data_IF_462130204990
#
_entry.id   IF_462130204990
#
_cell.length_a   1.000
_cell.length_b   1.000
_cell.length_c   1.000
_cell.angle_alpha   90.00
_cell.angle_beta   90.00
_cell.angle_gamma   90.00
#
_symmetry.space_group_name_H-M   'P 1'
#
loop_
_entity.id
_entity.type
_entity.pdbx_description
1 polymer ?
#
# COMPACT_ATOMS: atom_id res chain seq x y z
N UNK A 1 -10.68 -14.88 29.70
CA UNK A 1 -11.30 -15.92 28.90
C UNK A 1 -10.79 -15.25 27.59
N UNK A 2 -9.56 -15.44 26.66
CA UNK A 2 -9.95 -14.82 25.12
C UNK A 2 -10.72 -14.73 24.33
N UNK A 3 -11.65 -14.15 24.04
CA UNK A 3 -12.66 -14.56 22.89
C UNK A 3 -12.02 -14.80 21.53
N UNK A 4 -12.40 -16.23 21.69
CA UNK A 4 -11.55 -16.99 19.84
C UNK A 4 -12.73 -16.94 19.25
N UNK A 5 -12.51 -16.46 18.04
CA UNK A 5 -13.23 -16.64 16.60
C UNK A 5 -12.90 -17.50 15.83
N UNK A 6 -14.10 -18.76 15.89
CA UNK A 6 -13.91 -20.34 14.70
C UNK A 6 -13.96 -19.78 13.03
N UNK A 7 -13.32 -20.18 12.72
CA UNK A 7 -13.76 -19.50 10.85
C UNK A 7 -14.60 -20.80 10.79
N UNK A 8 -15.92 -20.31 10.02
CA UNK A 8 -16.47 -20.79 9.18
C UNK A 8 -16.50 -21.54 7.68
N UNK A 9 -16.16 -20.48 7.37
CA UNK A 9 -15.77 -20.40 5.61
C UNK A 9 -15.02 -19.30 4.86
N UNK A 10 -14.53 -19.53 3.66
CA UNK A 10 -13.43 -19.00 3.02
C UNK A 10 -14.29 -18.63 1.70
N UNK A 11 -14.27 -17.62 1.10
CA UNK A 11 -14.85 -17.39 -0.12
C UNK A 11 -14.25 -16.45 -0.63
N UNK A 12 -14.19 -16.60 -2.32
CA UNK A 12 -13.47 -15.30 -3.06
C UNK A 12 -15.00 -14.53 -3.26
N UNK A 13 -14.53 -13.08 -3.59
CA UNK A 13 -15.35 -11.95 -3.80
C UNK A 13 -15.52 -11.73 -5.36
N UNK A 14 -17.37 -11.95 -5.40
CA UNK A 14 -17.74 -11.76 -6.99
C UNK A 14 -16.69 -10.54 -7.94
N UNK A 15 -16.59 -9.65 -7.50
CA UNK A 15 -15.90 -8.24 -8.24
C UNK A 15 -14.46 -8.23 -8.10
N UNK A 16 -13.84 -8.56 -6.69
CA UNK A 16 -12.51 -8.80 -6.85
C UNK A 16 -11.90 -10.00 -6.52
N UNK A 17 -11.90 -10.67 -7.53
CA UNK A 17 -11.32 -12.65 -7.15
C UNK A 17 -10.07 -12.30 -6.64
N UNK A 18 -9.17 -11.20 -6.44
CA UNK A 18 -7.81 -11.40 -5.62
C UNK A 18 -8.09 -10.78 -3.82
N UNK A 19 -9.65 -10.92 -3.72
CA UNK A 19 -10.05 -10.63 -2.54
C UNK A 19 -10.85 -12.25 -1.70
N UNK A 20 -10.84 -12.27 -0.52
CA UNK A 20 -11.15 -13.26 0.30
C UNK A 20 -12.53 -12.76 1.24
N UNK A 21 -13.10 -13.69 1.35
CA UNK A 21 -14.10 -13.11 2.79
C UNK A 21 -13.84 -14.28 3.71
N UNK A 22 -13.49 -13.99 4.58
CA UNK A 22 -13.44 -14.98 6.38
C UNK A 22 -14.94 -14.51 6.84
N UNK A 23 -15.59 -15.97 6.68
CA UNK A 23 -16.94 -15.61 7.36
C UNK A 23 -16.67 -17.01 9.16
N UNK A 24 -17.06 -15.99 9.99
CA UNK A 24 -16.65 -16.63 11.29
C UNK A 24 -18.36 -17.79 11.62
N UNK A 25 -18.01 -18.33 12.73
CA UNK A 25 -19.60 -19.00 13.09
C UNK A 25 -20.52 -18.10 13.55
N UNK A 26 -20.24 -16.64 14.26
CA UNK A 26 -20.87 -16.19 14.73
C UNK A 26 -21.66 -14.76 13.95
N UNK A 27 -21.11 -14.79 12.66
CA UNK A 27 -21.91 -15.00 11.62
C UNK A 27 -21.30 -13.22 11.34
N UNK A 28 -20.24 -12.87 11.88
CA UNK A 28 -19.39 -12.15 11.46
C UNK A 28 -18.43 -12.05 10.27
N UNK A 29 -17.85 -11.48 9.73
CA UNK A 29 -17.04 -11.61 8.69
C UNK A 29 -16.00 -10.33 8.79
N UNK A 30 -14.84 -10.73 7.98
CA UNK A 30 -13.35 -9.75 7.79
C UNK A 30 -12.97 -10.18 6.06
N UNK A 31 -12.74 -8.72 5.66
CA UNK A 31 -12.24 -9.14 4.09
C UNK A 31 -10.78 -8.61 3.96
N UNK A 32 -9.92 -9.85 3.40
CA UNK A 32 -8.84 -10.20 3.21
C UNK A 32 -8.45 -9.96 1.66
N UNK A 33 -7.05 -9.46 1.38
CA UNK A 33 -6.45 -10.11 0.00
C UNK A 33 -5.70 -11.01 -0.43
N UNK A 34 -5.88 -11.79 -1.25
CA UNK A 34 -5.50 -12.99 -1.34
C UNK A 34 -4.03 -12.94 -0.87
N UNK A 35 -2.86 -12.20 -1.11
CA UNK A 35 -1.40 -11.69 -0.94
C UNK A 35 -1.67 -12.00 0.91
N UNK A 36 -2.72 -11.26 1.29
CA UNK A 36 -2.48 -11.43 3.11
C UNK A 36 -3.07 -13.11 3.69
N UNK A 37 -4.02 -13.53 3.46
CA UNK A 37 -4.20 -14.66 2.79
C UNK A 37 -3.04 -15.62 3.29
N UNK A 38 -2.54 -15.60 1.92
CA UNK A 38 -1.27 -16.28 1.63
C UNK A 38 0.06 -16.53 2.52
N UNK A 39 0.46 -14.89 2.67
CA UNK A 39 1.51 -14.57 4.14
C UNK A 39 1.20 -14.72 5.12
N UNK A 40 -0.32 -14.97 5.42
CA UNK A 40 -0.84 -15.86 7.10
C UNK A 40 -2.11 -16.31 6.44
N UNK A 41 -1.48 -17.46 6.24
CA UNK A 41 -2.42 -18.76 6.21
C UNK A 41 -3.71 -19.39 7.36
N UNK A 42 -4.47 -19.17 6.84
CA UNK A 42 -6.09 -19.68 7.71
C UNK A 42 -6.88 -20.55 6.71
N UNK A 43 -6.94 -21.49 7.84
CA UNK A 43 -8.26 -22.15 7.02
C UNK A 43 -9.48 -22.68 7.37
N UNK A 44 -10.84 -22.75 6.97
CA UNK A 44 -11.99 -23.40 7.77
C UNK A 44 -12.05 -24.41 8.84
N UNK A 45 -12.11 -23.92 9.68
CA UNK A 45 -12.36 -24.73 11.32
C UNK A 45 -11.01 -24.28 12.37
N UNK A 46 -10.33 -23.25 11.87
CA UNK A 46 -9.51 -22.67 12.18
C UNK A 46 -9.93 -21.40 13.80
N UNK A 47 -9.16 -21.70 14.93
CA UNK A 47 -9.85 -20.93 16.06
C UNK A 47 -8.83 -19.45 15.65
N UNK A 48 -8.71 -18.38 15.41
CA UNK A 48 -8.36 -16.90 15.75
C UNK A 48 -8.62 -16.40 16.90
N UNK A 49 -7.56 -16.36 17.89
CA UNK A 49 -7.06 -15.33 18.77
C UNK A 49 -7.13 -13.78 18.35
N UNK A 50 -7.82 -12.88 19.28
CA UNK A 50 -7.91 -11.44 19.35
C UNK A 50 -6.04 -10.79 18.69
N UNK A 51 -5.19 -11.46 18.90
CA UNK A 51 -4.12 -11.18 18.53
C UNK A 51 -3.47 -11.12 16.84
N UNK A 52 -4.19 -12.82 16.57
CA UNK A 52 -4.14 -13.22 14.98
C UNK A 52 -4.93 -12.24 14.17
N UNK A 53 -6.38 -11.93 14.54
CA UNK A 53 -7.38 -11.16 13.96
C UNK A 53 -6.22 -9.79 13.38
N UNK A 54 -5.68 -8.97 15.02
CA UNK A 54 -5.67 -7.89 15.05
C UNK A 54 -4.05 -8.01 13.81
N UNK A 55 -3.22 -9.02 13.94
CA UNK A 55 -2.46 -8.98 12.97
C UNK A 55 -3.19 -9.06 11.37
N UNK A 56 -3.95 -10.33 10.89
CA UNK A 56 -4.30 -10.13 9.68
C UNK A 56 -4.78 -8.63 9.30
N UNK A 57 -5.78 -8.14 10.03
CA UNK A 57 -5.69 -6.47 9.84
C UNK A 57 -5.32 -5.74 9.69
N UNK A 58 -3.89 -5.77 10.31
CA UNK A 58 -2.44 -4.94 10.23
C UNK A 58 -2.01 -4.87 8.71
N UNK A 59 -2.24 -6.08 8.46
CA UNK A 59 -1.42 -6.97 7.21
C UNK A 59 -1.95 -6.55 6.14
N UNK A 60 -3.54 -6.31 5.76
CA UNK A 60 -4.27 -6.18 5.01
C UNK A 60 -4.30 -4.75 5.11
N UNK A 61 -3.94 -3.81 6.06
CA UNK A 61 -3.82 -2.06 6.01
C UNK A 61 -2.74 -1.62 5.05
N UNK A 62 -1.73 -2.79 5.42
CA UNK A 62 -0.24 -2.39 4.98
C UNK A 62 -0.24 -2.91 3.44
N UNK A 63 -1.01 -4.15 3.01
CA UNK A 63 -1.06 -4.71 1.64
C UNK A 63 -1.91 -3.17 0.96
N UNK A 64 -3.45 -2.75 1.62
CA UNK A 64 -4.14 -1.89 0.85
C UNK A 64 -3.08 -0.34 0.91
N UNK A 65 -2.48 -0.30 1.39
CA UNK A 65 -1.21 0.99 1.35
C UNK A 65 -0.23 1.03 0.16
N UNK A 66 0.67 -0.76 0.45
CA UNK A 66 1.33 -0.92 -0.39
C UNK A 66 0.67 -0.55 -2.36
N UNK A 67 -0.63 -1.53 -2.36
CA UNK A 67 -1.04 -1.55 -3.53
C UNK A 67 -1.56 0.16 -3.92
N UNK A 68 -2.02 0.50 -3.04
CA UNK A 68 -2.28 2.47 -3.55
C UNK A 68 -1.24 3.29 -3.41
N UNK A 69 -0.21 2.67 -3.28
CA UNK A 69 1.53 3.07 -3.40
C UNK A 69 1.71 2.89 -4.95
N UNK A 70 1.63 1.72 -5.20
CA UNK A 70 2.01 1.15 -6.76
C UNK A 70 1.44 1.46 -7.81
N UNK A 71 -0.13 1.49 -7.44
CA UNK A 71 -0.82 2.37 -8.92
C UNK A 71 -0.73 3.86 -8.67
N UNK A 72 -0.45 4.51 -7.87
CA UNK A 72 0.20 5.69 -8.07
C UNK A 72 1.62 5.57 -9.10
N UNK A 73 2.40 5.09 -8.77
CA UNK A 73 3.73 4.80 -9.44
C UNK A 73 3.35 4.36 -11.22
N UNK A 74 2.35 3.54 -11.28
CA UNK A 74 2.29 2.69 -12.40
C UNK A 74 1.70 3.50 -13.76
N UNK A 75 0.89 4.71 -13.36
CA UNK A 75 0.76 6.36 -13.76
C UNK A 75 1.93 6.73 -14.64
N UNK A 76 2.80 7.00 -13.42
CA UNK A 76 4.48 7.89 -13.60
C UNK A 76 5.33 7.85 -12.78
N UNK A 77 6.23 8.19 -12.80
CA UNK A 77 7.13 8.42 -12.09
C UNK A 77 7.12 9.43 -11.17
N UNK A 78 7.11 9.39 -9.68
CA UNK A 78 6.98 10.32 -8.93
C UNK A 78 8.50 10.36 -7.82
N UNK A 79 8.54 11.44 -6.87
CA UNK A 79 9.53 11.59 -6.12
C UNK A 79 9.26 11.06 -4.89
N UNK A 80 9.85 10.81 -3.99
CA UNK A 80 9.82 9.99 -2.63
C UNK A 80 8.50 11.23 -1.72
N UNK A 81 8.69 12.15 -1.96
CA UNK A 81 7.64 13.00 -1.22
C UNK A 81 6.67 13.41 -1.83
N UNK A 82 6.75 13.33 -3.17
CA UNK A 82 5.16 13.33 -4.06
C UNK A 82 4.56 12.32 -3.68
N UNK A 83 4.92 11.06 -3.45
CA UNK A 83 4.51 9.85 -3.01
C UNK A 83 3.74 9.77 -1.44
N UNK A 84 4.61 10.71 -0.94
CA UNK A 84 4.32 10.57 0.96
C UNK A 84 3.14 11.44 0.93
N UNK A 85 3.35 12.53 -0.27
CA UNK A 85 1.94 13.35 0.18
C UNK A 85 0.82 13.33 -0.69
N UNK A 86 0.89 11.87 -1.80
CA UNK A 86 -0.77 11.17 -2.09
C UNK A 86 -0.85 10.62 -1.59
N UNK A 87 -0.27 9.50 -0.90
CA UNK A 87 -0.45 8.70 0.54
C UNK A 87 -1.18 9.13 1.48
N UNK A 88 -0.73 10.69 1.90
CA UNK A 88 -1.32 11.11 3.35
C UNK A 88 -2.56 11.69 2.78
N UNK A 89 -2.52 12.34 1.85
CA UNK A 89 -3.54 12.86 0.88
C UNK A 89 -4.95 11.40 1.18
N UNK A 90 -4.49 10.16 1.01
CA UNK A 90 -5.70 9.10 0.74
C UNK A 90 -5.76 8.61 1.79
N UNK A 91 -5.78 9.47 3.34
CA UNK A 91 -5.57 9.10 4.37
C UNK A 91 -4.81 8.11 5.43
N UNK A 92 -3.61 7.41 4.80
CA UNK A 92 -2.85 6.68 5.59
C UNK A 92 -1.50 7.57 6.47
N UNK A 93 -1.93 6.89 7.28
CA UNK A 93 -0.57 7.43 8.86
C UNK A 93 1.02 7.03 8.52
N UNK A 94 1.34 8.22 8.57
CA UNK A 94 2.83 8.58 8.32
C UNK A 94 3.90 6.97 9.07
N UNK A 95 2.83 6.57 10.26
CA UNK A 95 3.41 5.87 10.48
C UNK A 95 3.38 4.47 10.35
N UNK A 96 3.04 4.27 8.95
CA UNK A 96 2.83 2.68 8.09
C UNK A 96 3.54 3.73 6.69
N UNK A 97 3.10 4.84 6.33
CA UNK A 97 3.85 5.54 4.96
C UNK A 97 5.35 5.19 5.37
N UNK A 98 5.84 5.61 6.15
CA UNK A 98 7.68 5.69 6.28
C UNK A 98 8.20 4.31 5.73
N UNK A 99 7.96 3.74 6.80
CA UNK A 99 8.41 1.88 7.00
C UNK A 99 8.46 1.68 4.81
N UNK A 100 7.21 2.12 4.15
CA UNK A 100 6.74 1.52 3.53
C UNK A 100 8.02 2.38 2.01
N UNK A 101 8.24 3.67 2.32
CA UNK A 101 9.10 4.38 1.44
C UNK A 101 10.19 4.19 1.85
N UNK A 102 10.63 3.77 2.68
CA UNK A 102 12.22 3.19 2.95
C UNK A 102 12.22 1.45 2.21
N UNK A 103 11.04 0.74 2.68
CA UNK A 103 11.44 -0.31 1.47
C UNK A 103 11.55 -0.16 0.22
N UNK A 104 10.61 0.71 -0.57
CA UNK A 104 10.87 0.95 -1.41
C UNK A 104 12.08 1.37 -2.74
N UNK A 105 12.46 2.62 -1.94
CA UNK A 105 14.18 3.07 -1.99
C UNK A 105 15.04 2.11 -1.92
N UNK A 106 15.09 1.52 -0.93
CA UNK A 106 16.08 0.12 -0.73
C UNK A 106 15.89 -1.12 -2.22
N UNK A 107 14.75 -1.20 -2.37
CA UNK A 107 14.65 -1.78 -3.73
C UNK A 107 14.72 -1.31 -5.02
N UNK A 108 15.40 -0.01 -4.67
CA UNK A 108 15.27 0.88 -5.95
C UNK A 108 13.75 0.84 -6.87
N UNK A 109 13.44 0.75 -5.95
CA UNK A 109 11.10 1.02 -6.98
C UNK A 109 11.49 2.26 -6.76
N UNK A 110 11.38 3.18 -5.80
CA UNK A 110 11.63 4.73 -6.22
C UNK A 110 13.10 5.40 -6.24
N UNK A 111 13.26 6.33 -7.19
CA UNK A 111 15.15 6.95 -6.55
C UNK A 111 14.63 8.44 -7.41
N UNK A 112 14.80 9.15 -6.38
CA UNK A 112 14.76 10.77 -6.66
C UNK A 112 15.82 11.47 -7.18
N UNK A 113 17.07 10.64 -7.88
CA UNK A 113 17.86 11.37 -8.89
C UNK A 113 17.28 10.92 -10.51
N UNK A 114 16.61 9.65 -10.35
CA UNK A 114 16.51 9.16 -11.41
C UNK A 114 14.93 10.22 -12.25
N UNK A 115 14.03 10.39 -10.95
CA UNK A 115 13.15 11.31 -11.01
C UNK A 115 13.32 13.11 -11.43
N UNK A 116 14.47 13.40 -10.65
CA UNK A 116 14.97 14.89 -10.86
C UNK A 116 15.21 14.66 -12.12
N UNK A 117 16.15 13.87 -12.67
CA UNK A 117 16.37 13.72 -14.28
C UNK A 117 15.49 13.67 -15.30
N UNK A 118 14.71 12.67 -14.80
CA UNK A 118 12.84 12.64 -15.89
C UNK A 118 12.21 14.25 -15.75
N UNK A 119 11.81 14.49 -14.74
CA UNK A 119 11.33 15.62 -14.57
C UNK A 119 11.80 16.28 -14.95
N UNK A 120 12.81 17.01 -14.88
CA UNK A 120 14.39 18.10 -15.71
C UNK A 120 13.91 17.77 -17.09
N UNK A 121 14.19 17.03 -17.56
CA UNK A 121 13.89 16.75 -19.18
C UNK A 121 12.53 17.15 -19.94
N UNK A 122 11.70 16.67 -19.12
CA UNK A 122 10.08 16.93 -19.50
C UNK A 122 9.83 18.13 -19.10
N UNK A 123 10.12 19.21 -18.11
CA UNK A 123 10.10 20.22 -18.26
C UNK A 123 10.75 21.52 -18.86
N UNK A 124 12.20 20.95 -19.19
CA UNK A 124 12.81 21.80 -20.30
C UNK A 124 12.07 21.63 -21.90
N UNK A 125 11.77 20.03 -22.43
CA UNK A 125 11.32 19.94 -23.53
C UNK A 125 9.62 20.64 -23.69
N UNK A 126 9.02 20.50 -22.23
CA UNK A 126 7.54 20.89 -22.68
C UNK A 126 7.68 22.15 -22.58
N UNK A 127 8.23 22.88 -21.91
CA UNK A 127 7.90 23.99 -21.11
C UNK A 127 9.15 25.10 -21.49
N UNK A 128 9.86 24.68 -21.71
CA UNK A 128 11.44 25.53 -21.87
C UNK A 128 11.66 26.34 -20.61
N UNK A 129 11.61 25.86 -20.12
CA UNK A 129 11.77 26.27 -18.59
C UNK A 129 13.42 26.57 -18.14
N UNK A 130 14.52 27.37 -17.83
CA UNK A 130 15.91 27.18 -17.39
C UNK A 130 16.30 26.98 -15.96
N UNK A 131 17.61 26.84 -15.67
CA UNK A 131 17.79 26.13 -14.83
C UNK A 131 17.26 26.86 -13.37
N UNK A 132 17.25 27.50 -13.30
CA UNK A 132 16.88 28.56 -11.83
C UNK A 132 15.65 28.45 -11.40
N UNK A 133 14.28 27.94 -12.48
CA UNK A 133 13.02 28.21 -12.13
C UNK A 133 12.90 26.37 -12.06
N UNK A 134 13.59 25.45 -12.83
CA UNK A 134 13.45 24.14 -12.56
C UNK A 134 14.22 23.79 -10.97
N UNK A 135 15.18 24.33 -11.20
CA UNK A 135 15.59 23.76 -9.13
C UNK A 135 14.31 24.21 -8.26
N UNK A 136 13.62 25.61 -8.45
CA UNK A 136 12.78 25.62 -7.38
C UNK A 136 11.39 24.88 -7.40
N UNK A 137 11.41 24.30 -8.79
CA UNK A 137 10.01 23.24 -8.90
C UNK A 137 10.91 21.93 -8.25
N UNK A 138 11.56 21.33 -8.45
CA UNK A 138 12.45 20.42 -7.63
C UNK A 138 12.40 20.33 -6.42
N UNK A 139 12.62 21.61 -5.93
CA UNK A 139 12.75 21.84 -4.42
C UNK A 139 11.32 21.39 -3.59
N UNK A 140 10.35 21.43 -4.42
CA UNK A 140 8.88 20.79 -4.32
C UNK A 140 9.07 19.40 -3.83
N UNK A 141 9.74 18.65 -4.46
CA UNK A 141 9.72 17.11 -4.52
C UNK A 141 10.49 16.69 -3.60
#
# INVERSE_FOLDING_TARGET
>A
MLLTQRIKEIKTQVRHPDRRTIIFDDGTFIGISEEVLLSNPVHPGDELTPNKLKQLTNSEQKQKLRNSALNLLSFRMRSLSELKQRLLKKGYDVQDIEPLLEEFDAKNILNDSEFALAFSRDKIRSKGIGPSILRVELSNH
#
